data_IF_249431757721
#
_entry.id   IF_249431757721
#
_cell.length_a   1.000
_cell.length_b   1.000
_cell.length_c   1.000
_cell.angle_alpha   90.00
_cell.angle_beta   90.00
_cell.angle_gamma   90.00
#
_symmetry.space_group_name_H-M   'P 1'
#
loop_
_entity.id
_entity.type
_entity.pdbx_description
1 polymer ?
#
# COMPACT_ATOMS: atom_id res chain seq x y z
N UNK A 1 -1.25 -2.93 12.08
CA UNK A 1 -1.41 -2.36 10.86
C UNK A 1 -0.19 -2.97 10.00
N UNK A 2 -0.19 -3.10 9.26
CA UNK A 2 0.94 -3.87 8.28
C UNK A 2 2.18 -3.49 9.06
N UNK A 3 2.89 -2.37 9.11
CA UNK A 3 4.07 -2.30 9.48
C UNK A 3 3.83 -2.98 11.23
N UNK A 4 3.35 -3.63 12.09
CA UNK A 4 3.07 -4.01 12.77
C UNK A 4 3.22 -5.23 12.72
N UNK A 5 2.85 -6.01 11.46
CA UNK A 5 3.45 -8.11 11.80
C UNK A 5 4.06 -8.23 11.15
N UNK A 6 5.57 -7.00 11.23
CA UNK A 6 6.72 -7.77 10.85
C UNK A 6 7.19 -7.88 12.27
N UNK A 7 7.12 -6.74 13.37
CA UNK A 7 7.25 -6.87 15.13
C UNK A 7 6.50 -7.84 15.89
N UNK A 8 5.81 -8.24 15.18
CA UNK A 8 5.23 -9.61 15.24
C UNK A 8 5.70 -10.96 15.23
N UNK A 9 6.42 -10.90 14.54
CA UNK A 9 6.82 -12.39 13.50
C UNK A 9 8.24 -12.02 14.22
N UNK A 10 8.61 -11.43 15.02
CA UNK A 10 9.78 -11.17 15.34
C UNK A 10 9.67 -11.42 17.02
N UNK A 11 8.65 -11.50 17.63
CA UNK A 11 8.03 -11.83 19.02
C UNK A 11 8.12 -13.02 19.03
N UNK A 12 7.33 -13.37 18.11
CA UNK A 12 6.97 -15.04 18.30
C UNK A 12 7.99 -15.73 17.78
N UNK A 13 9.27 -15.54 17.48
CA UNK A 13 9.95 -16.60 17.14
C UNK A 13 9.90 -17.00 15.72
N UNK A 14 8.75 -16.11 15.09
CA UNK A 14 8.61 -17.25 13.44
C UNK A 14 9.55 -15.92 12.58
N UNK A 15 10.90 -16.31 12.69
CA UNK A 15 11.76 -15.13 11.71
C UNK A 15 11.80 -15.86 10.12
N UNK A 16 11.49 -16.64 9.98
CA UNK A 16 11.46 -17.63 8.01
C UNK A 16 10.11 -16.67 7.70
N UNK A 17 9.18 -16.00 9.03
CA UNK A 17 8.00 -15.22 7.82
C UNK A 17 8.64 -13.55 7.50
N UNK A 18 9.77 -13.32 7.97
CA UNK A 18 10.02 -11.87 8.07
C UNK A 18 10.75 -11.95 6.50
N UNK A 19 11.77 -12.87 6.07
CA UNK A 19 11.82 -12.59 4.58
C UNK A 19 10.73 -12.70 3.59
N UNK A 20 10.19 -13.91 4.26
CA UNK A 20 8.90 -14.70 3.07
C UNK A 20 7.67 -13.48 2.93
N UNK A 21 7.09 -12.26 3.36
CA UNK A 21 6.56 -11.02 3.60
C UNK A 21 7.25 -9.79 3.35
N UNK A 22 8.55 -9.85 3.42
CA UNK A 22 8.98 -8.40 3.68
C UNK A 22 8.84 -7.69 2.52
N UNK A 23 8.86 -8.24 1.09
CA UNK A 23 8.73 -7.35 -0.19
C UNK A 23 7.18 -6.83 0.28
N UNK A 24 6.44 -7.55 0.19
CA UNK A 24 4.63 -7.15 0.24
C UNK A 24 4.52 -6.31 1.33
N UNK A 25 5.00 -6.04 2.98
CA UNK A 25 5.22 -5.19 3.06
C UNK A 25 5.61 -3.98 2.89
N UNK A 26 6.99 -3.87 2.22
CA UNK A 26 7.62 -2.76 1.50
C UNK A 26 6.45 -1.99 0.79
N UNK A 27 5.79 -3.14 -0.37
CA UNK A 27 4.83 -2.48 -1.26
C UNK A 27 3.88 -2.09 -0.66
N UNK A 28 3.03 -2.59 0.66
CA UNK A 28 2.04 -2.03 1.10
C UNK A 28 2.18 -0.66 2.17
N UNK A 29 3.33 -0.84 2.11
CA UNK A 29 3.88 0.61 2.93
C UNK A 29 4.24 1.90 2.15
N UNK A 30 4.75 1.36 0.86
CA UNK A 30 4.85 2.36 0.18
C UNK A 30 3.74 3.35 -0.92
N UNK A 31 2.51 2.22 -0.91
CA UNK A 31 1.59 2.05 -1.03
C UNK A 31 0.32 3.65 -0.02
N UNK A 32 0.92 3.05 1.07
CA UNK A 32 -0.10 4.09 2.11
C UNK A 32 0.81 5.26 2.28
N UNK A 33 2.21 5.12 2.00
CA UNK A 33 2.82 6.77 2.12
C UNK A 33 2.26 7.42 1.06
N UNK A 34 2.29 7.38 -0.58
CA UNK A 34 2.28 7.72 -1.29
C UNK A 34 0.47 8.07 -1.51
N UNK A 35 -0.63 7.19 -1.17
CA UNK A 35 -1.86 7.89 -0.75
C UNK A 35 -1.90 8.98 0.20
N UNK A 36 -1.44 8.96 1.28
CA UNK A 36 -0.83 10.30 2.24
C UNK A 36 -0.89 11.66 1.63
N UNK A 37 0.08 11.10 0.76
CA UNK A 37 1.22 12.28 0.06
C UNK A 37 0.04 12.91 -1.20
N UNK A 38 -0.57 12.08 -1.56
CA UNK A 38 -1.86 12.40 -2.76
C UNK A 38 -2.94 12.98 -1.97
N UNK A 39 -2.96 12.66 -0.95
CA UNK A 39 -3.99 13.19 -0.45
C UNK A 39 -4.44 14.60 0.03
N UNK A 40 -2.93 14.86 0.57
CA UNK A 40 -2.36 16.31 0.75
C UNK A 40 -1.95 17.03 -0.51
N UNK A 41 -1.56 16.88 -1.16
CA UNK A 41 -1.67 17.40 -2.47
C UNK A 41 -3.36 17.49 -3.10
N UNK A 42 -4.20 16.61 -3.02
CA UNK A 42 -5.61 16.90 -3.55
C UNK A 42 -5.91 18.08 -2.54
N UNK A 43 -5.45 18.06 -0.85
CA UNK A 43 -6.35 19.03 -0.06
C UNK A 43 -5.46 20.44 -0.50
N UNK A 44 -4.41 20.48 -0.71
CA UNK A 44 -3.65 21.97 -1.45
C UNK A 44 -4.67 22.55 -3.13
N UNK A 45 -5.08 21.24 -3.68
CA UNK A 45 -5.31 21.47 -5.06
C UNK A 45 -6.68 21.84 -4.86
N UNK A 46 -7.49 21.02 -3.71
CA UNK A 46 -8.84 22.08 -3.54
C UNK A 46 -9.22 23.40 -3.07
N UNK A 47 -7.99 23.66 -2.23
CA UNK A 47 -7.82 25.04 -1.76
C UNK A 47 -7.82 26.36 -2.94
N UNK A 48 -6.74 26.00 -3.72
CA UNK A 48 -6.28 26.36 -5.10
C UNK A 48 -7.97 26.81 -5.65
N UNK A 49 -8.88 25.60 -6.11
CA UNK A 49 -10.02 25.57 -6.38
C UNK A 49 -10.72 26.96 -6.27
N UNK A 50 -10.61 26.80 -5.05
CA UNK A 50 -11.95 27.30 -3.78
C UNK A 50 -11.21 28.53 -4.01
N UNK A 51 -10.30 29.27 -4.08
CA UNK A 51 -9.84 30.47 -4.07
C UNK A 51 -9.95 31.19 -5.52
N UNK A 52 -9.37 30.42 -6.33
CA UNK A 52 -9.50 30.69 -7.68
C UNK A 52 -10.78 30.71 -8.30
N UNK A 53 -12.04 30.02 -8.46
CA UNK A 53 -12.90 29.54 -9.36
C UNK A 53 -12.49 28.68 -10.27
N UNK A 54 -13.94 27.97 -10.84
CA UNK A 54 -13.88 27.16 -12.00
C UNK A 54 -13.50 27.55 -13.01
N UNK A 55 -13.57 29.18 -13.35
CA UNK A 55 -13.13 29.35 -14.96
C UNK A 55 -11.74 29.84 -14.81
N UNK A 56 -10.69 29.65 -14.39
CA UNK A 56 -9.40 29.73 -13.86
C UNK A 56 -9.12 28.56 -14.80
N UNK A 57 -7.69 29.23 -15.47
CA UNK A 57 -6.89 28.40 -16.64
C UNK A 57 -6.38 27.16 -15.61
N UNK A 58 -6.07 27.53 -14.43
CA UNK A 58 -5.55 26.49 -13.71
C UNK A 58 -6.37 25.46 -13.24
N UNK A 59 -7.23 25.69 -13.08
CA UNK A 59 -8.73 24.72 -12.32
C UNK A 59 -8.35 23.29 -12.79
N UNK A 60 -8.28 22.81 -14.04
CA UNK A 60 -7.84 22.10 -14.54
C UNK A 60 -6.97 20.80 -14.15
N UNK A 61 -5.95 21.61 -13.92
CA UNK A 61 -4.88 20.93 -12.83
C UNK A 61 -5.19 20.50 -11.73
N UNK A 62 -5.77 21.39 -10.76
CA UNK A 62 -5.69 21.61 -9.74
C UNK A 62 -6.81 20.27 -9.31
N UNK A 63 -7.77 20.25 -10.31
CA UNK A 63 -9.34 19.36 -10.51
C UNK A 63 -8.38 17.83 -10.72
N UNK A 64 -8.02 17.98 -11.65
CA UNK A 64 -6.94 16.43 -12.02
C UNK A 64 -6.20 16.30 -10.69
N UNK A 65 -5.55 16.75 -10.01
CA UNK A 65 -5.34 16.10 -8.84
C UNK A 65 -6.06 15.46 -7.64
N UNK A 66 -7.05 16.38 -7.43
CA UNK A 66 -8.31 15.74 -6.67
C UNK A 66 -8.54 14.41 -7.02
N UNK A 67 -9.31 14.32 -8.19
CA UNK A 67 -9.33 13.29 -8.83
C UNK A 67 -8.66 12.19 -9.02
N UNK A 68 -7.11 12.42 -8.68
CA UNK A 68 -6.23 10.95 -9.04
C UNK A 68 -6.42 10.74 -7.65
N UNK A 69 -6.21 12.17 -6.71
CA UNK A 69 -6.50 11.20 -5.22
C UNK A 69 -7.36 10.57 -4.67
N UNK A 70 -8.82 10.93 -5.24
CA UNK A 70 -9.64 10.25 -5.02
C UNK A 70 -9.55 8.56 -5.74
N UNK A 71 -9.00 8.64 -6.81
CA UNK A 71 -9.33 7.72 -7.87
C UNK A 71 -8.11 6.58 -6.66
N UNK A 72 -7.07 7.00 -6.67
CA UNK A 72 -5.85 6.13 -5.89
C UNK A 72 -6.53 5.40 -4.77
N UNK A 73 -6.94 6.35 -3.49
CA UNK A 73 -7.80 5.85 -2.42
C UNK A 73 -8.88 5.52 -2.45
N UNK A 74 -9.75 4.77 -3.37
CA UNK A 74 -10.67 4.00 -4.03
C UNK A 74 -10.38 3.07 -4.59
N UNK A 75 -9.14 2.82 -5.23
CA UNK A 75 -9.15 1.58 -6.26
C UNK A 75 -7.21 1.18 -5.81
N UNK A 76 -6.43 1.90 -5.56
CA UNK A 76 -5.22 1.41 -5.41
C UNK A 76 -5.10 0.98 -3.89
N UNK A 77 -5.21 1.73 -3.09
CA UNK A 77 -5.31 1.66 -1.65
C UNK A 77 -5.78 0.43 -0.91
N UNK A 78 -6.61 0.20 -0.94
CA UNK A 78 -7.57 -1.06 -0.45
C UNK A 78 -6.77 -2.35 -0.75
N UNK A 79 -6.28 -2.55 -1.67
CA UNK A 79 -5.61 -3.53 -1.31
C UNK A 79 -4.12 -3.92 -0.13
N UNK A 80 -4.24 -2.89 0.34
CA UNK A 80 -3.12 -2.92 1.55
C UNK A 80 -3.96 -3.86 2.61
N UNK A 81 -5.41 -3.68 2.52
CA UNK A 81 -6.07 -4.90 3.43
C UNK A 81 -5.84 -6.15 3.32
N UNK A 82 -6.00 -6.67 1.92
CA UNK A 82 -6.13 -7.12 1.62
C UNK A 82 -4.95 -8.01 1.88
N UNK A 83 -3.46 -7.54 1.29
CA UNK A 83 -2.32 -8.16 1.50
C UNK A 83 -1.96 -8.24 3.39
N UNK A 84 -2.93 -7.04 4.06
CA UNK A 84 -2.62 -7.04 5.30
C UNK A 84 -3.59 -8.52 6.46
N UNK A 85 -4.38 -8.78 5.40
CA UNK A 85 -5.53 -10.40 5.57
C UNK A 85 -4.13 -11.54 5.55
N UNK A 86 -3.72 -11.44 3.94
CA UNK A 86 -2.67 -12.38 4.06
C UNK A 86 -2.25 -12.72 5.25
N UNK A 87 -1.30 -11.62 5.35
CA UNK A 87 0.20 -11.66 6.10
C UNK A 87 0.11 -11.95 7.34
N UNK A 88 -1.52 -11.87 7.99
CA UNK A 88 -2.21 -12.32 9.47
C UNK A 88 -2.22 -13.98 9.29
N UNK A 89 -2.57 -14.49 8.06
CA UNK A 89 -3.32 -15.80 7.91
C UNK A 89 -1.66 -16.57 7.87
N UNK A 90 -0.30 -15.94 7.84
CA UNK A 90 0.62 -16.74 8.13
C UNK A 90 0.99 -17.86 7.96
N UNK A 91 0.87 -18.05 6.70
CA UNK A 91 0.67 -19.42 5.69
C UNK A 91 2.67 -19.99 5.56
N UNK A 92 2.61 -20.88 6.04
CA UNK A 92 4.22 -21.77 6.08
C UNK A 92 4.09 -22.46 4.85
N UNK A 93 3.34 -23.01 4.05
CA UNK A 93 3.07 -24.03 3.00
C UNK A 93 4.43 -23.73 1.78
N UNK A 94 4.84 -22.44 1.70
CA UNK A 94 6.16 -22.67 0.98
C UNK A 94 7.05 -23.50 0.92
N UNK A 95 7.53 -22.65 2.92
CA UNK A 95 8.45 -23.43 3.25
C UNK A 95 8.86 -24.93 3.68
N UNK A 96 7.11 -25.31 3.77
CA UNK A 96 7.30 -26.65 3.82
C UNK A 96 7.34 -27.65 2.41
N UNK A 97 8.14 -26.79 1.56
CA UNK A 97 7.41 -27.29 -0.20
C UNK A 97 9.32 -28.40 0.25
N UNK A 98 9.09 -29.90 -0.39
CA UNK A 98 10.41 -30.54 -0.12
C UNK A 98 11.56 -29.68 -1.17
N UNK A 99 12.87 -29.68 -1.16
CA UNK A 99 13.82 -29.21 -2.22
C UNK A 99 13.78 -29.94 -3.19
N UNK A 100 13.66 -31.42 -3.41
CA UNK A 100 13.37 -31.86 -4.68
C UNK A 100 12.31 -31.62 -5.53
N UNK A 101 11.38 -30.99 -4.85
CA UNK A 101 10.40 -30.71 -5.86
C UNK A 101 10.78 -29.27 -7.00
N UNK A 102 11.70 -28.47 -6.71
CA UNK A 102 12.46 -27.82 -7.16
C UNK A 102 13.75 -28.11 -8.47
N UNK A 103 13.96 -29.67 -8.12
CA UNK A 103 15.04 -29.94 -8.62
C UNK A 103 15.02 -30.56 -9.92
N UNK A 104 13.32 -30.79 -10.12
CA UNK A 104 13.24 -31.95 -11.12
C UNK A 104 12.22 -31.21 -12.30
N UNK A 105 12.86 -31.10 -13.35
CA UNK A 105 12.42 -30.69 -15.16
C UNK A 105 12.33 -31.64 -16.04
#
# INVERSE_FOLDING_TARGET
>A
GIQMAIGGFFGNGQISMMPLYATRILHATSELICGQLLLEQALAAQKKIDELGADHYDYAFYNGKVNAAKYFARNIMPNIFKTLEVIKDSDTSVLDIAEEAFLIF
#
